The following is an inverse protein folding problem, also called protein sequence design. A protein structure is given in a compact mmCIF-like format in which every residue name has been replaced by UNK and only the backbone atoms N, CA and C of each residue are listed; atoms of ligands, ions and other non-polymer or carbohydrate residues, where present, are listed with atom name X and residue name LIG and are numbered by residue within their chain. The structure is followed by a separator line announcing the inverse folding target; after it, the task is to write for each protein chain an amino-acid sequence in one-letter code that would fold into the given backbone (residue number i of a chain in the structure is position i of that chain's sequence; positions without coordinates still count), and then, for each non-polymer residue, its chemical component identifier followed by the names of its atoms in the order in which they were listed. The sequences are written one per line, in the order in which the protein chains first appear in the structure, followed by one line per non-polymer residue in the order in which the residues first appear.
data_IF_745352991866
#
_entry.id   IF_745352991866
#
_cell.length_a   1.000
_cell.length_b   1.000
_cell.length_c   1.000
_cell.angle_alpha   90.00
_cell.angle_beta   90.00
_cell.angle_gamma   90.00
#
_symmetry.space_group_name_H-M   'P 1'
#
loop_
_entity.id
_entity.type
_entity.pdbx_description
1 polymer ?
#
# COMPACT_ATOMS: atom_id res chain seq x y z
N UNK A 1 9.42 36.63 -19.12
CA UNK A 1 9.64 35.58 -20.44
C UNK A 1 9.52 35.00 -18.79
N UNK A 2 8.74 33.98 -18.24
CA UNK A 2 8.61 33.44 -17.04
C UNK A 2 8.97 31.80 -17.50
N UNK A 3 10.43 31.76 -17.62
CA UNK A 3 10.75 29.74 -17.88
C UNK A 3 11.65 29.62 -16.97
N UNK A 4 11.57 29.11 -15.51
CA UNK A 4 12.47 29.03 -14.32
C UNK A 4 12.20 28.54 -13.23
N UNK A 5 11.65 27.39 -12.85
CA UNK A 5 12.09 26.34 -12.17
C UNK A 5 11.40 24.93 -12.48
N UNK A 6 12.87 24.92 -12.99
CA UNK A 6 13.39 23.47 -13.11
C UNK A 6 14.45 22.77 -11.91
N UNK A 7 14.01 22.26 -11.85
CA UNK A 7 14.62 20.50 -10.68
C UNK A 7 15.23 21.49 -9.30
N UNK A 8 14.57 21.12 -8.06
CA UNK A 8 14.79 20.88 -7.27
C UNK A 8 14.20 19.29 -6.33
N UNK A 9 14.74 18.75 -6.76
CA UNK A 9 14.42 17.31 -5.38
C UNK A 9 15.41 16.78 -5.83
N UNK A 10 16.85 16.86 -6.27
CA UNK A 10 18.11 16.25 -5.39
C UNK A 10 17.99 16.07 -3.95
N UNK A 11 17.22 15.25 -3.29
CA UNK A 11 17.23 14.54 -2.12
C UNK A 11 16.76 13.81 -1.63
N UNK A 12 18.18 12.43 -2.31
CA UNK A 12 18.31 11.28 -1.12
C UNK A 12 17.51 10.55 -0.17
N UNK A 13 17.02 9.66 -0.89
CA UNK A 13 16.47 8.70 0.46
C UNK A 13 16.82 6.78 0.11
N UNK A 14 17.85 6.94 -0.05
CA UNK A 14 18.93 5.64 0.25
C UNK A 14 18.41 5.01 1.30
N UNK A 15 17.10 4.92 1.78
CA UNK A 15 16.42 4.27 2.84
C UNK A 15 16.17 3.30 3.04
N UNK A 16 17.62 2.27 2.68
CA UNK A 16 17.88 1.01 3.00
C UNK A 16 17.34 0.62 3.92
N UNK A 17 16.03 0.34 3.96
CA UNK A 17 15.14 -0.84 4.97
C UNK A 17 14.85 -1.92 4.26
N UNK A 18 16.16 -2.90 4.57
CA UNK A 18 15.79 -4.56 5.00
C UNK A 18 14.29 -4.93 5.17
N UNK A 19 13.08 -4.78 4.57
CA UNK A 19 11.89 -5.02 5.03
C UNK A 19 11.81 -6.40 4.98
N UNK A 20 11.72 -7.27 5.70
CA UNK A 20 11.59 -8.92 5.29
C UNK A 20 10.53 -8.58 4.48
N UNK A 21 10.35 -9.92 3.50
CA UNK A 21 10.08 -10.22 2.32
C UNK A 21 8.40 -10.52 2.31
N UNK A 22 7.82 -10.50 3.71
CA UNK A 22 6.39 -11.38 4.07
C UNK A 22 5.60 -10.24 3.83
N UNK A 23 5.95 -9.06 3.72
CA UNK A 23 4.71 -8.01 2.81
C UNK A 23 4.80 -6.85 2.39
N UNK A 24 5.45 -7.07 0.72
CA UNK A 24 5.25 -5.95 0.61
C UNK A 24 4.23 -5.12 0.14
N UNK A 25 4.01 -4.09 0.00
CA UNK A 25 3.08 -3.47 0.01
C UNK A 25 3.08 -3.08 -1.64
N UNK A 26 2.24 -2.27 -2.20
CA UNK A 26 2.55 -1.84 -3.87
C UNK A 26 3.45 -0.58 -3.71
N UNK A 27 3.23 0.31 -2.19
CA UNK A 27 4.30 1.56 -1.51
C UNK A 27 5.49 1.02 -1.77
N UNK A 28 5.88 -0.02 -0.79
CA UNK A 28 7.10 -0.54 -0.20
C UNK A 28 7.83 -1.03 -1.83
N UNK A 29 7.18 -1.84 -3.01
CA UNK A 29 7.59 -1.99 -4.24
C UNK A 29 7.89 -0.87 -4.74
N UNK A 30 7.41 0.12 -4.84
CA UNK A 30 7.83 1.78 -5.54
C UNK A 30 9.09 2.44 -4.64
N UNK A 31 9.10 1.82 -3.47
CA UNK A 31 9.97 2.59 -2.29
C UNK A 31 9.04 3.94 -2.22
N UNK A 32 8.24 4.15 -2.12
CA UNK A 32 7.25 5.47 -2.13
C UNK A 32 6.14 5.37 -1.00
N UNK A 33 6.31 6.59 -0.24
CA UNK A 33 5.37 6.82 0.59
C UNK A 33 3.58 6.38 0.40
N UNK A 34 2.65 5.98 1.23
CA UNK A 34 1.28 5.93 0.98
C UNK A 34 0.71 7.52 0.88
N UNK A 35 1.61 9.01 1.15
CA UNK A 35 0.85 10.22 0.90
C UNK A 35 1.66 10.07 -0.40
N UNK A 36 2.29 9.85 -1.22
CA UNK A 36 3.32 9.87 -2.36
C UNK A 36 2.11 10.46 -3.24
N UNK A 37 2.72 11.73 -4.20
CA UNK A 37 1.55 11.94 -5.17
C UNK A 37 1.62 11.38 -6.62
N UNK A 38 0.87 11.57 -7.56
CA UNK A 38 0.74 10.76 -9.25
C UNK A 38 2.16 10.80 -9.46
N UNK A 39 2.51 12.02 -9.52
CA UNK A 39 4.20 12.70 -9.87
C UNK A 39 5.41 12.05 -9.77
N UNK A 40 5.18 11.75 -8.11
CA UNK A 40 6.56 10.82 -7.28
C UNK A 40 6.05 9.20 -7.65
N UNK A 41 5.01 9.05 -7.73
CA UNK A 41 4.92 7.53 -8.68
C UNK A 41 5.20 7.14 -9.98
N UNK A 42 4.72 8.03 -10.57
CA UNK A 42 5.38 8.27 -11.94
C UNK A 42 7.06 8.03 -12.38
N UNK A 43 7.26 9.37 -11.40
CA UNK A 43 8.57 9.52 -11.68
C UNK A 43 9.77 8.28 -11.30
N UNK A 44 8.94 7.58 -9.94
CA UNK A 44 10.05 6.83 -9.50
C UNK A 44 10.02 5.23 -10.03
N UNK A 45 8.56 5.02 -11.02
CA UNK A 45 8.08 4.15 -12.23
C UNK A 45 9.28 4.42 -13.26
N UNK A 46 9.42 5.40 -13.90
CA UNK A 46 10.19 5.19 -14.51
C UNK A 46 11.80 4.75 -14.37
N UNK A 47 12.10 5.52 -13.12
CA UNK A 47 13.43 5.31 -12.82
C UNK A 47 13.63 3.60 -12.47
N UNK A 48 12.58 2.87 -11.89
CA UNK A 48 12.70 1.53 -11.56
C UNK A 48 12.21 0.72 -12.46
N UNK A 49 11.74 1.48 -13.52
CA UNK A 49 11.43 0.73 -15.12
C UNK A 49 12.77 0.60 -15.78
N UNK A 50 14.06 1.42 -15.68
CA UNK A 50 15.22 1.97 -16.51
C UNK A 50 16.13 0.85 -15.62
N UNK A 51 16.22 0.71 -14.32
CA UNK A 51 16.64 0.12 -13.63
C UNK A 51 16.44 -1.33 -13.67
N UNK A 52 15.68 -1.91 -14.09
CA UNK A 52 14.82 -3.25 -13.99
C UNK A 52 14.46 -4.01 -15.11
N UNK A 53 14.49 -3.14 -16.36
CA UNK A 53 14.37 -3.74 -17.75
C UNK A 53 14.89 -5.02 -17.76
N UNK A 54 13.80 -5.81 -18.60
CA UNK A 54 14.33 -7.36 -19.00
C UNK A 54 15.46 -7.51 -20.04
N UNK A 55 15.92 -6.04 -20.41
CA UNK A 55 17.07 -6.17 -21.78
C UNK A 55 18.38 -5.16 -21.30
N UNK A 56 18.35 -5.22 -20.43
CA UNK A 56 19.60 -4.84 -19.53
C UNK A 56 20.33 -6.49 -18.94
N UNK A 57 21.30 -6.78 -18.81
CA UNK A 57 22.12 -7.65 -18.22
C UNK A 57 21.74 -8.07 -17.13
N UNK A 58 21.37 -7.21 -16.46
CA UNK A 58 20.85 -7.27 -14.98
C UNK A 58 19.03 -7.70 -14.63
N UNK A 59 18.77 -7.50 -15.52
CA UNK A 59 16.66 -7.51 -15.69
C UNK A 59 16.23 -8.41 -15.15
N UNK A 60 15.60 -8.15 -13.87
CA UNK A 60 14.87 -9.06 -13.01
C UNK A 60 13.37 -9.42 -13.60
N UNK A 61 13.01 -9.90 -14.23
CA UNK A 61 11.38 -10.26 -15.12
C UNK A 61 10.57 -10.39 -13.99
N UNK A 62 11.03 -10.69 -12.73
CA UNK A 62 9.66 -10.92 -11.74
C UNK A 62 9.99 -9.41 -10.93
N UNK A 63 11.20 -8.42 -10.68
CA UNK A 63 11.10 -7.44 -10.11
C UNK A 63 10.39 -6.18 -11.12
N UNK A 64 10.67 -6.41 -12.25
CA UNK A 64 10.21 -5.25 -13.58
C UNK A 64 8.09 -5.88 -13.43
N UNK A 65 8.05 -7.03 -13.24
CA UNK A 65 6.32 -7.65 -12.95
C UNK A 65 5.51 -6.74 -12.01
N UNK A 66 6.38 -7.10 -10.75
CA UNK A 66 6.11 -6.17 -9.13
C UNK A 66 5.84 -4.79 -9.79
N UNK A 67 6.62 -3.88 -9.84
CA UNK A 67 6.75 -2.55 -10.25
C UNK A 67 5.71 -2.65 -10.87
N UNK A 68 5.38 -3.08 -12.36
CA UNK A 68 4.50 -2.38 -13.26
C UNK A 68 2.71 -2.77 -12.58
N UNK A 69 2.59 -4.24 -12.06
CA UNK A 69 1.65 -4.63 -10.69
C UNK A 69 1.18 -3.15 -10.25
N UNK A 70 2.29 -2.82 -9.18
CA UNK A 70 2.05 -1.90 -8.46
C UNK A 70 1.50 -0.38 -8.77
N UNK A 71 2.36 0.33 -9.74
CA UNK A 71 1.68 0.95 -10.54
C UNK A 71 0.20 1.19 -11.70
N UNK A 72 0.08 0.18 -11.82
CA UNK A 72 -0.80 -0.11 -12.08
C UNK A 72 -1.78 0.02 -11.79
N UNK A 73 -1.29 -0.30 -10.30
CA UNK A 73 -2.59 -0.03 -8.69
C UNK A 73 -2.55 1.72 -8.29
N UNK A 74 -1.69 2.10 -8.31
CA UNK A 74 -1.20 3.25 -7.49
C UNK A 74 -1.61 4.34 -8.65
N UNK A 75 -1.09 4.49 -10.02
CA UNK A 75 -1.62 5.38 -10.80
C UNK A 75 -3.12 6.02 -10.93
N UNK A 76 -3.90 5.11 -11.04
CA UNK A 76 -5.38 5.31 -10.97
C UNK A 76 -5.85 5.86 -9.15
N UNK A 77 -6.35 7.01 -9.16
CA UNK A 77 -7.27 7.31 -7.96
C UNK A 77 -7.99 6.03 -7.60
N UNK A 78 -9.00 5.92 -8.23
CA UNK A 78 -10.27 4.76 -7.67
C UNK A 78 -9.24 3.44 -7.25
N UNK A 79 -8.70 2.64 -8.30
CA UNK A 79 -8.05 1.65 -7.78
C UNK A 79 -6.89 2.07 -6.84
N UNK A 80 -6.18 2.85 -6.28
CA UNK A 80 -5.93 3.13 -5.17
C UNK A 80 -6.53 3.06 -3.94
N UNK A 81 -7.53 3.98 -4.23
CA UNK A 81 -8.69 3.77 -2.71
C UNK A 81 -9.50 2.49 -2.63
N UNK A 82 -9.55 1.73 -3.90
CA UNK A 82 -10.10 0.21 -3.33
C UNK A 82 -8.33 -0.53 -2.77
N UNK A 83 -7.54 -0.43 -2.92
CA UNK A 83 -6.62 -0.76 -2.48
C UNK A 83 -6.16 -0.49 -1.11
N UNK A 84 -6.33 0.84 -0.79
CA UNK A 84 -6.24 1.47 0.57
C UNK A 84 -7.05 1.04 1.75
N UNK A 85 -8.33 0.90 0.91
CA UNK A 85 -9.46 0.23 1.42
C UNK A 85 -9.16 -1.32 2.07
N UNK A 86 -8.65 -2.09 1.51
CA UNK A 86 -8.23 -3.12 1.43
C UNK A 86 -7.12 -3.75 2.60
N UNK A 87 -6.49 -2.39 2.72
CA UNK A 87 -5.44 -2.36 3.37
C UNK A 87 -5.96 -2.12 5.24
N UNK A 88 -6.89 -1.26 5.36
CA UNK A 88 -7.40 -1.32 6.61
C UNK A 88 -8.13 -1.91 7.17
N UNK A 89 -8.93 -3.00 6.15
CA UNK A 89 -9.66 -3.98 6.83
C UNK A 89 -9.08 -5.21 7.06
N UNK A 90 -7.74 -5.59 6.78
CA UNK A 90 -6.64 -6.34 7.16
C UNK A 90 -6.10 -5.93 8.43
N UNK A 91 -6.51 -4.49 8.71
CA UNK A 91 -5.79 -4.78 9.83
C UNK A 91 -6.72 -4.28 11.23
N UNK A 92 -8.12 -4.50 11.33
CA UNK A 92 -8.94 -4.97 12.38
C UNK A 92 -9.28 -5.86 13.57
N UNK A 93 -8.43 -5.95 14.44
CA UNK A 93 -8.74 -7.00 15.78
C UNK A 93 -9.33 -6.56 16.27
N UNK A 94 -11.08 -7.54 16.39
CA UNK A 94 -11.10 -7.12 17.76
C UNK A 94 -12.53 -6.55 17.44
N UNK A 95 -14.08 -6.95 17.57
CA UNK A 95 -14.89 -6.30 18.42
C UNK A 95 -14.32 -6.22 19.61
N UNK A 96 -14.53 -4.61 19.95
CA UNK A 96 -14.56 -4.28 21.30
C UNK A 96 -15.33 -4.67 22.46
N UNK A 97 -15.23 -4.69 23.62
CA UNK A 97 -16.49 -5.04 24.47
C UNK A 97 -16.97 -3.71 24.66
N UNK A 98 -18.21 -3.67 24.27
CA UNK A 98 -19.26 -2.57 24.86
C UNK A 98 -20.23 -3.41 25.35
N UNK A 99 -20.92 -2.58 26.71
CA UNK A 99 -21.53 -3.54 27.17
C UNK A 99 -23.04 -3.49 26.76
N UNK A 100 -23.92 -4.32 26.40
CA UNK A 100 -25.37 -4.25 25.85
C UNK A 100 -25.31 -5.96 26.48
N UNK A 101 -25.72 -5.70 27.85
CA UNK A 101 -26.19 -7.14 28.94
C UNK A 101 -27.23 -7.10 27.88
N UNK A 102 -27.32 -8.39 27.25
CA UNK A 102 -28.33 -9.85 27.35
C UNK A 102 -28.26 -10.84 27.71
N UNK A 103 -28.36 -10.33 29.34
CA UNK A 103 -28.57 -11.72 30.52
C UNK A 103 -29.22 -12.47 30.11
N UNK A 104 -28.47 -13.78 29.44
CA UNK A 104 -29.48 -15.11 28.83
C UNK A 104 -29.73 -15.73 29.93
N UNK A 105 -29.83 -15.51 31.47
CA UNK A 105 -30.15 -15.65 32.64
C UNK A 105 -31.70 -15.58 32.59
N UNK A 106 -32.74 -14.83 31.99
CA UNK A 106 -34.53 -14.83 32.04
C UNK A 106 -35.40 -16.45 31.05
N UNK A 107 -34.87 -17.41 30.51
CA UNK A 107 -35.47 -18.27 30.13
C UNK A 107 -35.42 -19.80 30.16
N UNK A 108 -35.49 -19.57 31.57
CA UNK A 108 -35.73 -21.42 32.53
C UNK A 108 -36.24 -21.19 33.69
N UNK A 109 -37.09 -20.41 34.24
CA UNK A 109 -38.14 -20.22 35.34
C UNK A 109 -39.49 -19.77 34.90
N UNK A 110 -39.86 -21.25 34.42
CA UNK A 110 -41.33 -21.41 34.04
C UNK A 110 -41.68 -22.67 35.20
N UNK A 111 -42.28 -22.60 35.94
CA UNK A 111 -42.65 -23.35 36.86
C UNK A 111 -43.79 -23.18 36.65
N UNK A 112 -44.79 -24.47 35.73
CA UNK A 112 -45.75 -24.93 35.85
C UNK A 112 -46.20 -26.43 36.30
N UNK A 113 -47.31 -26.34 37.48
CA UNK A 113 -47.95 -27.22 37.94
C UNK A 113 -48.05 -28.94 37.30
#
# INVERSE_FOLDING_TARGET
MITGLHRTNSFQFFYKFRRSVSSQTHYDTLGIKKSASYSEIRSDFIELSKKYHPDKNDGDIKTFKRINEAYSVLSQENSRRIYDSSLVSRAKPLFTNSPNEYDVSDWEHVTDD
#
